data_IF_187029806037
#
_entry.id   IF_187029806037
#
_cell.length_a   1.000
_cell.length_b   1.000
_cell.length_c   1.000
_cell.angle_alpha   90.00
_cell.angle_beta   90.00
_cell.angle_gamma   90.00
#
_symmetry.space_group_name_H-M   'P 1'
#
loop_
_entity.id
_entity.type
_entity.pdbx_description
1 polymer ?
#
# COMPACT_ATOMS: atom_id res chain seq x y z
N UNK A 1 12.98 -11.19 -9.98
CA UNK A 1 13.30 -10.94 -11.26
C UNK A 1 13.30 -12.72 -12.12
N UNK A 2 13.51 -13.30 -13.10
CA UNK A 2 13.05 -14.86 -13.11
C UNK A 2 14.53 -15.26 -13.72
N UNK A 3 14.97 -16.69 -12.64
CA UNK A 3 15.72 -17.45 -13.30
C UNK A 3 15.52 -18.74 -13.51
N UNK A 4 15.99 -19.88 -14.28
CA UNK A 4 15.88 -20.49 -14.97
C UNK A 4 15.98 -22.05 -14.21
N UNK A 5 15.54 -23.20 -13.71
CA UNK A 5 16.04 -24.15 -12.95
C UNK A 5 16.97 -25.28 -13.51
N UNK A 6 18.18 -25.31 -13.06
CA UNK A 6 19.35 -26.39 -13.68
C UNK A 6 18.89 -27.66 -12.65
N UNK A 7 19.78 -28.81 -13.46
CA UNK A 7 19.63 -30.20 -12.84
C UNK A 7 20.07 -29.86 -11.10
N UNK A 8 19.67 -30.02 -10.48
CA UNK A 8 20.10 -30.14 -8.94
C UNK A 8 19.85 -28.87 -8.21
N UNK A 9 19.08 -27.75 -8.91
CA UNK A 9 19.05 -26.47 -7.55
C UNK A 9 17.75 -26.96 -7.28
N UNK A 10 17.26 -26.07 -6.13
CA UNK A 10 16.03 -25.99 -5.22
C UNK A 10 16.38 -24.47 -4.90
N UNK A 11 14.56 -24.43 -4.52
CA UNK A 11 14.27 -23.12 -4.04
C UNK A 11 15.31 -22.68 -2.57
N UNK A 12 15.91 -23.39 -1.96
CA UNK A 12 16.68 -23.85 -0.40
C UNK A 12 18.20 -22.73 -1.49
N UNK A 13 18.40 -23.17 -2.00
CA UNK A 13 19.86 -22.93 -2.85
C UNK A 13 19.80 -21.90 -3.27
N UNK A 14 18.84 -21.46 -4.21
CA UNK A 14 18.32 -20.10 -4.42
C UNK A 14 18.58 -18.89 -3.80
N UNK A 15 17.98 -19.30 -2.18
CA UNK A 15 17.93 -18.57 -0.75
C UNK A 15 19.03 -18.29 -0.43
N UNK A 16 20.35 -19.38 -0.33
CA UNK A 16 21.45 -18.97 0.26
C UNK A 16 22.05 -18.20 -1.19
N UNK A 17 21.86 -18.47 -2.11
CA UNK A 17 22.79 -17.68 -3.49
C UNK A 17 22.37 -16.08 -3.38
N UNK A 18 20.88 -15.88 -3.51
CA UNK A 18 20.63 -14.50 -3.20
C UNK A 18 20.36 -14.20 -1.69
N UNK A 19 20.78 -14.73 -0.66
CA UNK A 19 20.71 -14.08 0.16
C UNK A 19 19.44 -13.57 0.54
N UNK A 20 18.37 -14.34 -0.02
CA UNK A 20 17.03 -13.94 0.12
C UNK A 20 16.01 -15.43 1.22
N UNK A 21 15.06 -14.55 2.15
CA UNK A 21 14.35 -15.79 2.80
C UNK A 21 13.79 -16.51 1.81
N UNK A 22 13.58 -17.60 2.46
CA UNK A 22 13.15 -18.61 1.62
C UNK A 22 12.05 -19.09 2.05
N UNK A 23 11.10 -18.20 2.28
CA UNK A 23 9.91 -18.23 2.85
C UNK A 23 9.14 -17.38 1.46
N UNK A 24 10.09 -16.02 1.29
CA UNK A 24 9.65 -15.22 0.42
C UNK A 24 9.84 -15.65 -0.92
N UNK A 25 10.75 -16.72 -1.36
CA UNK A 25 11.02 -17.03 -2.72
C UNK A 25 9.49 -18.36 -2.67
N UNK A 26 9.27 -18.84 -1.83
CA UNK A 26 8.35 -19.73 -2.10
C UNK A 26 6.82 -18.83 -2.12
N UNK A 27 6.86 -17.82 -1.60
CA UNK A 27 5.60 -17.21 -1.25
C UNK A 27 5.52 -15.90 -3.43
N UNK A 28 6.62 -15.72 -3.78
CA UNK A 28 7.01 -15.51 -4.91
C UNK A 28 6.31 -16.21 -6.22
N UNK A 29 6.32 -17.67 -5.76
CA UNK A 29 6.18 -18.61 -6.50
C UNK A 29 4.98 -19.93 -6.41
N UNK A 30 3.63 -19.40 -5.76
CA UNK A 30 2.32 -20.42 -5.35
C UNK A 30 2.42 -21.27 -5.96
N UNK A 31 2.70 -21.37 -8.09
CA UNK A 31 2.25 -22.44 -8.79
C UNK A 31 2.92 -23.73 -8.60
N UNK A 32 4.11 -23.54 -8.36
CA UNK A 32 5.24 -24.21 -8.22
C UNK A 32 5.60 -25.42 -6.84
N UNK A 33 5.83 -26.85 -7.25
CA UNK A 33 5.74 -27.46 -6.22
C UNK A 33 7.69 -27.30 -5.87
N UNK A 34 7.25 -26.78 -4.34
CA UNK A 34 8.60 -26.37 -3.97
C UNK A 34 9.60 -27.49 -3.58
N UNK A 35 9.26 -28.79 -3.84
CA UNK A 35 10.09 -29.63 -3.75
C UNK A 35 10.54 -30.82 -4.71
N UNK A 36 10.20 -30.47 -5.69
CA UNK A 36 10.07 -31.16 -6.96
C UNK A 36 10.62 -30.03 -8.43
N UNK A 37 11.48 -29.51 -8.09
CA UNK A 37 11.75 -28.78 -9.00
C UNK A 37 12.16 -29.04 -10.32
N UNK A 38 11.46 -28.41 -11.51
CA UNK A 38 11.62 -29.49 -12.94
C UNK A 38 12.91 -28.59 -13.57
N UNK A 39 13.85 -28.98 -13.91
CA UNK A 39 14.84 -28.08 -15.49
C UNK A 39 14.28 -27.90 -16.08
N UNK A 40 14.56 -26.52 -16.48
CA UNK A 40 13.91 -25.19 -17.81
C UNK A 40 12.66 -24.92 -16.80
N UNK A 41 12.14 -24.86 -15.62
CA UNK A 41 10.97 -24.53 -14.83
C UNK A 41 11.73 -22.48 -14.74
N UNK A 42 10.61 -22.38 -14.77
CA UNK A 42 10.92 -20.52 -14.26
C UNK A 42 10.76 -20.15 -12.82
N UNK A 43 11.45 -19.75 -12.06
CA UNK A 43 11.85 -19.32 -10.50
C UNK A 43 11.64 -17.73 -11.03
N UNK A 44 10.95 -17.60 -9.81
CA UNK A 44 11.07 -15.42 -8.88
C UNK A 44 11.85 -15.53 -7.93
N UNK A 45 13.07 -14.46 -8.16
CA UNK A 45 13.66 -14.19 -7.14
C UNK A 45 13.09 -12.71 -6.98
N UNK A 46 12.61 -12.60 -5.76
CA UNK A 46 12.50 -11.46 -5.03
C UNK A 46 12.99 -10.34 -4.65
N UNK A 47 13.05 -8.88 -4.78
CA UNK A 47 13.84 -7.94 -4.38
C UNK A 47 15.43 -7.93 -5.42
N UNK A 48 15.09 -8.88 -6.66
CA UNK A 48 16.45 -8.53 -7.44
C UNK A 48 15.62 -7.98 -8.71
N UNK A 49 16.68 -7.58 -9.53
CA UNK A 49 16.15 -7.52 -11.35
C UNK A 49 17.58 -7.29 -11.83
N UNK A 50 17.35 -8.10 -13.03
CA UNK A 50 18.59 -8.34 -14.10
C UNK A 50 18.58 -7.14 -15.25
N UNK A 51 19.76 -6.62 -14.91
CA UNK A 51 20.34 -5.29 -15.90
C UNK A 51 21.19 -5.77 -16.31
N UNK A 52 21.18 -5.11 -17.54
CA UNK A 52 22.28 -5.17 -18.46
C UNK A 52 23.35 -4.39 -17.80
N UNK A 53 24.40 -5.03 -18.88
CA UNK A 53 26.13 -4.65 -18.34
C UNK A 53 26.93 -5.01 -19.51
N UNK A 54 27.62 -3.43 -19.94
CA UNK A 54 28.57 -4.16 -20.96
C UNK A 54 30.09 -4.11 -20.42
N UNK A 55 30.57 -5.77 -21.04
CA UNK A 55 31.86 -6.12 -20.64
C UNK A 55 32.83 -4.79 -20.67
N UNK A 56 33.65 -4.50 -19.98
CA UNK A 56 34.64 -3.42 -20.07
C UNK A 56 35.78 -4.86 -20.31
N UNK A 57 37.17 -3.66 -20.56
CA UNK A 57 38.44 -4.47 -20.78
C UNK A 57 38.71 -4.89 -19.13
N UNK A 58 39.13 -6.17 -18.75
CA UNK A 58 39.76 -6.68 -17.15
C UNK A 58 38.19 -7.06 -16.36
N UNK A 59 37.28 -6.60 -16.80
CA UNK A 59 36.05 -7.70 -16.53
C UNK A 59 36.04 -9.22 -16.79
N UNK A 60 35.99 -9.76 -15.73
CA UNK A 60 35.21 -11.27 -15.67
C UNK A 60 33.49 -11.47 -14.83
N UNK A 61 33.33 -12.90 -15.23
CA UNK A 61 31.67 -12.58 -14.72
C UNK A 61 32.23 -12.65 -13.11
N UNK A 62 33.38 -13.30 -12.21
CA UNK A 62 33.74 -13.64 -10.67
C UNK A 62 33.92 -12.01 -10.33
N UNK A 63 34.70 -11.03 -11.34
CA UNK A 63 35.10 -9.89 -10.95
C UNK A 63 33.55 -9.06 -10.48
N UNK A 64 32.42 -9.15 -11.61
CA UNK A 64 31.25 -7.99 -11.68
C UNK A 64 30.65 -9.00 -10.32
N UNK A 65 30.24 -10.39 -10.19
CA UNK A 65 30.01 -11.19 -9.37
C UNK A 65 30.59 -10.91 -7.70
N UNK A 66 31.52 -10.14 -7.72
CA UNK A 66 32.41 -9.80 -5.90
C UNK A 66 31.87 -8.61 -5.75
N UNK A 67 31.59 -6.96 -7.43
CA UNK A 67 31.44 -6.38 -7.04
C UNK A 67 29.67 -6.32 -6.63
N UNK A 68 28.46 -7.01 -6.84
CA UNK A 68 27.72 -7.50 -6.74
C UNK A 68 27.69 -7.86 -5.30
N UNK A 69 28.35 -8.59 -4.85
CA UNK A 69 28.45 -9.93 -3.66
C UNK A 69 27.86 -11.01 -3.40
N UNK A 70 27.77 -11.32 -4.62
CA UNK A 70 27.19 -12.74 -5.63
C UNK A 70 27.89 -13.50 -6.02
N UNK A 71 27.89 -15.03 -5.34
CA UNK A 71 28.79 -16.22 -6.13
C UNK A 71 28.74 -16.01 -7.55
N UNK A 72 29.69 -16.47 -8.22
CA UNK A 72 29.97 -16.47 -9.88
C UNK A 72 28.72 -17.38 -10.10
N UNK A 73 28.24 -18.31 -9.67
CA UNK A 73 27.25 -19.35 -9.93
C UNK A 73 25.71 -17.84 -10.43
N UNK A 74 25.57 -17.07 -9.74
CA UNK A 74 24.46 -16.22 -9.80
C UNK A 74 24.66 -15.57 -10.93
N UNK A 75 25.95 -15.60 -11.79
CA UNK A 75 26.30 -14.86 -13.06
C UNK A 75 26.32 -15.71 -14.15
N UNK A 76 26.28 -16.61 -13.75
CA UNK A 76 26.29 -18.36 -14.69
C UNK A 76 24.63 -18.51 -15.19
N UNK A 77 23.95 -18.64 -14.13
CA UNK A 77 22.53 -18.60 -13.51
C UNK A 77 21.95 -17.93 -14.60
N UNK A 78 22.20 -16.63 -14.91
CA UNK A 78 20.96 -15.88 -15.71
C UNK A 78 21.77 -15.48 -17.20
N UNK A 79 23.09 -15.80 -17.35
CA UNK A 79 23.56 -15.38 -18.48
C UNK A 79 24.28 -17.22 -18.96
N UNK A 80 23.25 -18.05 -18.93
CA UNK A 80 23.15 -19.75 -19.51
C UNK A 80 24.31 -19.49 -20.95
N UNK A 81 24.36 -18.74 -21.50
CA UNK A 81 24.56 -19.04 -23.16
C UNK A 81 26.15 -18.20 -22.76
N UNK A 82 26.30 -17.55 -22.11
CA UNK A 82 27.66 -16.99 -21.84
C UNK A 82 28.61 -18.07 -21.22
N UNK A 83 29.45 -18.06 -22.29
CA UNK A 83 30.83 -18.92 -21.47
C UNK A 83 31.91 -17.74 -20.57
N UNK A 84 32.11 -18.10 -19.25
CA UNK A 84 33.19 -17.78 -18.50
C UNK A 84 34.51 -17.14 -19.28
N UNK A 85 34.75 -18.29 -20.60
CA UNK A 85 36.34 -17.96 -20.72
C UNK A 85 36.45 -17.37 -22.10
N UNK A 86 35.37 -17.00 -22.73
CA UNK A 86 35.01 -15.97 -23.75
C UNK A 86 34.38 -14.98 -23.93
N UNK A 87 34.86 -14.40 -22.77
CA UNK A 87 34.19 -12.83 -22.39
C UNK A 87 35.07 -11.70 -22.97
N UNK A 88 34.32 -11.32 -24.37
CA UNK A 88 35.02 -9.65 -25.20
C UNK A 88 33.99 -8.86 -24.44
N UNK A 89 35.19 -7.39 -24.54
CA UNK A 89 34.75 -6.21 -23.97
C UNK A 89 33.85 -5.66 -25.53
N UNK A 90 33.21 -5.30 -24.77
CA UNK A 90 32.16 -4.41 -25.64
C UNK A 90 30.57 -5.68 -25.57
N UNK A 91 30.75 -6.76 -25.01
CA UNK A 91 29.78 -7.82 -25.43
C UNK A 91 28.59 -7.09 -23.84
N UNK A 92 27.19 -7.18 -23.99
CA UNK A 92 26.42 -7.25 -23.21
C UNK A 92 25.89 -8.62 -22.47
N UNK A 93 25.99 -8.19 -21.11
CA UNK A 93 25.53 -9.60 -20.26
C UNK A 93 24.27 -8.98 -19.20
N UNK A 94 23.28 -10.15 -18.83
CA UNK A 94 22.93 -9.77 -17.89
C UNK A 94 23.29 -9.53 -16.11
N UNK A 95 23.43 -8.56 -14.94
CA UNK A 95 23.94 -8.83 -14.14
C UNK A 95 22.70 -8.84 -12.89
N UNK A 96 22.69 -9.68 -11.87
CA UNK A 96 21.48 -9.49 -10.89
C UNK A 96 21.78 -8.12 -9.81
N UNK A 97 21.45 -7.51 -9.69
CA UNK A 97 21.12 -6.15 -8.97
C UNK A 97 20.13 -6.43 -8.03
N UNK A 98 20.56 -6.25 -6.90
CA UNK A 98 19.83 -6.44 -5.51
C UNK A 98 18.80 -4.92 -5.40
N UNK A 99 17.63 -4.64 -5.23
CA UNK A 99 17.23 -3.28 -4.68
C UNK A 99 17.57 -3.03 -3.56
N UNK A 100 17.89 -1.87 -3.10
CA UNK A 100 18.32 -1.76 -1.55
C UNK A 100 17.91 0.26 -1.75
N UNK A 101 16.76 0.41 -2.64
CA UNK A 101 16.58 1.73 -2.79
C UNK A 101 15.18 1.84 -2.76
N UNK A 102 14.71 2.88 -2.62
CA UNK A 102 13.02 3.00 -2.71
C UNK A 102 12.61 3.43 -4.14
N UNK A 103 11.24 2.17 -4.44
CA UNK A 103 10.82 2.74 -5.74
C UNK A 103 9.92 3.43 -6.21
N UNK A 104 9.53 3.50 -5.00
CA UNK A 104 8.05 4.93 -4.76
C UNK A 104 8.64 5.89 -4.49
N UNK A 105 8.56 6.59 -5.27
CA UNK A 105 8.91 8.67 -4.99
C UNK A 105 8.44 8.99 -4.17
N UNK A 106 8.68 10.01 -3.46
CA UNK A 106 7.89 10.49 -2.24
C UNK A 106 7.73 11.57 -2.44
N UNK A 107 8.56 12.62 -3.60
CA UNK A 107 8.40 14.24 -3.48
C UNK A 107 7.64 14.60 -4.95
N UNK A 108 6.37 13.74 -5.01
CA UNK A 108 5.41 14.29 -6.17
C UNK A 108 3.77 14.00 -5.97
N UNK A 109 3.19 14.69 -6.87
CA UNK A 109 1.51 14.49 -6.82
C UNK A 109 1.18 12.77 -6.67
N UNK A 110 0.64 12.44 -6.03
CA UNK A 110 0.31 10.82 -6.03
C UNK A 110 -1.42 10.47 -6.47
N UNK A 111 -1.79 10.57 -7.96
CA UNK A 111 -2.37 10.16 -8.52
C UNK A 111 -2.69 8.77 -8.99
N UNK A 112 -4.09 8.41 -9.59
CA UNK A 112 -4.09 6.85 -9.58
C UNK A 112 -3.38 6.25 -10.74
N UNK A 113 -3.03 7.33 -11.68
CA UNK A 113 -1.91 6.47 -12.81
C UNK A 113 -0.52 6.23 -11.55
N UNK A 114 -0.06 7.05 -11.15
CA UNK A 114 0.94 7.11 -10.59
C UNK A 114 1.17 5.77 -9.61
N UNK A 115 0.20 5.41 -8.43
CA UNK A 115 -0.27 4.40 -7.99
C UNK A 115 -0.56 2.69 -8.46
N UNK A 116 -1.33 2.84 -9.66
CA UNK A 116 -0.68 2.00 -10.38
C UNK A 116 0.48 1.70 -10.99
N UNK A 117 1.39 2.52 -11.71
CA UNK A 117 2.61 2.32 -12.32
C UNK A 117 3.54 2.02 -10.69
N UNK A 118 3.47 2.59 -9.26
CA UNK A 118 3.98 1.64 -8.61
C UNK A 118 3.73 0.52 -7.81
N UNK A 119 2.26 0.56 -8.06
CA UNK A 119 1.93 -1.33 -7.85
C UNK A 119 2.73 -2.44 -8.29
N UNK A 120 2.34 -1.76 -10.28
CA UNK A 120 3.19 -2.60 -11.01
C UNK A 120 4.50 -2.95 -10.96
N UNK A 121 5.18 -2.04 -10.86
CA UNK A 121 6.65 -1.84 -10.35
C UNK A 121 7.15 -2.42 -9.01
N UNK A 122 6.67 -2.50 -7.94
CA UNK A 122 6.51 -3.17 -6.58
C UNK A 122 6.57 -4.80 -6.74
N UNK A 123 5.12 -5.02 -7.91
CA UNK A 123 4.98 -6.79 -7.93
C UNK A 123 5.61 -7.12 -8.48
N UNK A 124 6.54 -6.61 -9.76
CA UNK A 124 7.28 -7.22 -10.27
C UNK A 124 8.95 -7.19 -9.60
N UNK A 125 9.12 -6.54 -9.01
CA UNK A 125 9.87 -6.60 -7.91
C UNK A 125 9.91 -7.52 -6.98
N UNK A 126 8.89 -7.62 -6.06
CA UNK A 126 8.23 -8.42 -5.12
C UNK A 126 6.96 -9.58 -5.35
N UNK A 127 7.22 -10.78 -6.11
CA UNK A 127 5.84 -11.22 -6.34
C UNK A 127 5.64 -12.29 -5.10
N UNK A 128 5.94 -11.74 -4.35
CA UNK A 128 5.08 -12.25 -3.30
C UNK A 128 3.94 -11.54 -2.96
N UNK A 129 3.38 -10.57 -3.08
CA UNK A 129 2.23 -9.65 -2.92
C UNK A 129 1.56 -10.04 -3.69
N UNK A 130 0.49 -10.18 -3.38
CA UNK A 130 -0.75 -10.80 -4.01
C UNK A 130 -1.77 -9.68 -4.07
N UNK A 131 -2.40 -9.02 -5.34
CA UNK A 131 -3.43 -8.15 -5.34
C UNK A 131 -3.91 -8.71 -6.35
N UNK A 132 -5.24 -8.17 -5.64
CA UNK A 132 -6.64 -7.85 -6.50
C UNK A 132 -7.15 -6.93 -6.69
N UNK A 133 -8.25 -6.84 -7.16
CA UNK A 133 -9.18 -5.84 -7.15
C UNK A 133 -10.30 -5.96 -6.60
N UNK A 134 -11.00 -4.74 -5.71
CA UNK A 134 -12.34 -5.14 -5.21
C UNK A 134 -13.62 -4.72 -5.31
N UNK A 135 -13.42 -4.06 -6.52
CA UNK A 135 -14.25 -3.19 -6.98
C UNK A 135 -14.22 -2.24 -8.06
N UNK A 136 -14.59 -0.86 -8.36
CA UNK A 136 -14.54 -0.79 -9.56
C UNK A 136 -15.19 0.64 -8.67
N UNK A 137 -14.64 2.15 -8.93
CA UNK A 137 -15.78 3.66 -8.54
C UNK A 137 -16.44 3.84 -9.87
N UNK A 138 -17.11 4.74 -9.47
CA UNK A 138 -18.33 5.24 -10.16
C UNK A 138 -17.65 5.73 -11.80
N UNK A 139 -16.47 6.13 -11.98
CA UNK A 139 -16.03 5.84 -13.57
C UNK A 139 -15.49 4.67 -13.72
N UNK A 140 -15.56 3.70 -13.19
CA UNK A 140 -15.18 2.08 -13.38
C UNK A 140 -13.34 2.29 -13.36
N UNK A 141 -13.19 2.79 -12.36
CA UNK A 141 -11.67 2.70 -12.35
C UNK A 141 -11.61 1.32 -10.92
N UNK A 142 -10.25 0.77 -11.33
CA UNK A 142 -10.31 -0.30 -10.21
C UNK A 142 -9.85 0.34 -8.86
N UNK A 143 -10.14 -0.74 -8.14
CA UNK A 143 -9.84 -0.33 -6.64
C UNK A 143 -8.61 -1.31 -6.08
N UNK A 144 -7.62 -1.62 -6.10
CA UNK A 144 -6.52 -2.37 -5.89
C UNK A 144 -6.29 -2.86 -4.64
N UNK A 145 -6.53 -4.09 -4.06
CA UNK A 145 -5.59 -4.58 -2.75
C UNK A 145 -4.66 -4.81 -2.68
N UNK A 146 -3.86 -4.87 -2.32
CA UNK A 146 -2.70 -5.26 -1.87
C UNK A 146 -2.73 -6.24 -0.15
N UNK A 147 -2.04 -7.82 -0.79
CA UNK A 147 -1.87 -8.66 0.41
C UNK A 147 -0.76 -8.96 0.24
N UNK A 148 0.33 -9.04 1.61
CA UNK A 148 1.59 -8.88 1.86
C UNK A 148 1.28 -9.71 3.82
N UNK A 149 2.43 -10.77 3.74
CA UNK A 149 2.61 -11.88 4.92
C UNK A 149 1.80 -12.74 4.78
N UNK A 150 2.00 -13.71 5.76
CA UNK A 150 1.72 -14.81 5.66
C UNK A 150 0.91 -15.65 7.44
N UNK A 151 0.41 -14.66 8.13
CA UNK A 151 0.15 -14.82 9.27
C UNK A 151 -1.34 -14.52 9.45
N UNK A 152 -1.86 -15.03 10.92
CA UNK A 152 -3.17 -15.29 10.82
C UNK A 152 -3.90 -13.92 11.44
N UNK A 153 -3.13 -12.83 12.15
CA UNK A 153 -3.12 -11.60 11.99
C UNK A 153 -3.36 -10.88 11.27
N UNK A 154 -5.00 -10.42 10.79
CA UNK A 154 -5.65 -9.42 9.73
C UNK A 154 -5.45 -7.98 9.86
N UNK A 155 -4.33 -7.35 9.48
CA UNK A 155 -4.34 -5.84 9.62
C UNK A 155 -4.81 -5.35 8.48
N UNK A 156 -5.47 -4.03 8.30
CA UNK A 156 -6.16 -3.92 7.40
C UNK A 156 -5.59 -2.57 7.37
N UNK A 157 -4.98 -1.76 6.47
CA UNK A 157 -4.91 -0.15 5.70
C UNK A 157 -5.73 0.28 4.86
N UNK A 158 -6.35 1.56 5.16
CA UNK A 158 -6.40 2.44 3.81
C UNK A 158 -6.49 3.76 4.10
N UNK A 159 -6.75 4.61 2.75
CA UNK A 159 -6.03 5.86 2.55
C UNK A 159 -6.97 6.27 1.26
N UNK A 160 -6.90 7.84 1.09
CA UNK A 160 -8.03 8.61 0.08
C UNK A 160 -9.15 7.86 0.45
N UNK A 161 -9.70 8.07 1.46
CA UNK A 161 -11.74 8.04 1.49
C UNK A 161 -12.01 9.66 0.53
N UNK A 162 -11.40 10.48 1.47
CA UNK A 162 -11.46 11.78 1.32
C UNK A 162 -10.15 12.16 0.05
N UNK A 163 -10.67 12.98 -1.30
CA UNK A 163 -9.87 13.12 -2.56
C UNK A 163 -8.70 14.15 -2.11
N UNK A 164 -8.78 15.17 -1.21
CA UNK A 164 -8.49 16.25 -0.64
C UNK A 164 -7.07 15.74 -0.18
N UNK A 165 -7.35 14.65 0.48
CA UNK A 165 -6.46 13.20 1.73
C UNK A 165 -5.71 13.00 1.03
N UNK A 166 -4.92 12.73 -0.28
CA UNK A 166 -4.33 11.86 -1.51
C UNK A 166 -2.93 11.70 -1.14
N UNK A 167 -2.60 12.88 0.04
CA UNK A 167 -1.20 12.11 0.67
C UNK A 167 -0.86 10.98 1.96
N UNK A 168 -2.24 10.63 2.12
CA UNK A 168 -2.44 9.42 3.02
C UNK A 168 -1.79 8.11 2.12
N UNK A 169 -2.45 7.90 0.28
CA UNK A 169 -1.75 6.95 -0.26
C UNK A 169 -0.82 6.70 -0.19
N UNK A 170 0.11 7.97 -0.38
CA UNK A 170 1.55 7.87 -0.68
C UNK A 170 2.46 7.79 0.55
N UNK A 171 2.30 7.54 1.51
CA UNK A 171 2.40 7.50 3.05
C UNK A 171 2.37 5.64 3.14
N UNK A 172 0.92 5.51 2.91
CA UNK A 172 0.97 4.14 3.09
C UNK A 172 1.92 3.17 1.69
N UNK A 173 1.89 4.01 0.96
CA UNK A 173 2.97 3.31 -0.79
C UNK A 173 4.04 3.02 -0.13
N UNK A 174 4.64 4.65 0.20
CA UNK A 174 6.49 4.59 0.70
C UNK A 174 6.63 3.78 2.14
N UNK A 175 5.43 3.22 3.02
CA UNK A 175 5.75 2.69 4.02
C UNK A 175 5.72 0.99 3.29
N UNK A 176 5.02 0.60 2.69
CA UNK A 176 4.82 -0.77 1.74
C UNK A 176 6.49 -1.03 1.44
N UNK A 177 6.41 0.04 1.01
CA UNK A 177 8.65 -0.34 0.03
C UNK A 177 9.37 -0.08 0.77
N UNK A 178 9.52 0.49 1.80
CA UNK A 178 10.26 0.27 2.83
C UNK A 178 9.84 -0.93 3.68
N UNK A 179 8.87 -1.65 3.92
CA UNK A 179 8.53 -2.52 4.27
C UNK A 179 9.00 -3.88 3.55
N UNK A 180 9.06 -3.90 2.33
CA UNK A 180 9.84 -4.89 1.44
C UNK A 180 11.07 -4.73 1.15
N UNK A 181 11.48 -3.56 1.25
CA UNK A 181 12.87 -3.14 1.19
C UNK A 181 13.48 -4.00 2.42
N UNK A 182 12.96 -3.74 3.73
CA UNK A 182 13.43 -4.53 5.13
C UNK A 182 13.45 -5.85 4.94
N UNK A 183 12.50 -6.57 4.37
CA UNK A 183 12.45 -8.02 3.96
C UNK A 183 13.03 -8.29 3.37
N UNK A 184 13.56 -7.80 1.83
CA UNK A 184 14.27 -8.56 0.96
C UNK A 184 16.19 -8.23 1.49
N UNK A 185 15.76 -7.40 2.60
CA UNK A 185 17.69 -6.77 2.58
C UNK A 185 18.21 -6.68 3.99
N UNK A 186 17.16 -7.94 4.79
CA UNK A 186 17.35 -7.77 6.57
C UNK A 186 17.46 -6.32 7.02
N UNK A 187 17.08 -5.65 6.31
CA UNK A 187 17.04 -4.27 7.16
C UNK A 187 16.22 -3.90 8.10
N UNK A 188 16.48 -3.56 9.62
CA UNK A 188 15.51 -3.37 10.68
C UNK A 188 14.76 -1.92 9.65
N UNK A 189 13.56 -1.60 10.18
CA UNK A 189 12.76 -0.29 10.42
C UNK A 189 12.34 -0.16 11.30
N UNK A 190 13.07 0.94 12.20
CA UNK A 190 13.60 1.50 13.69
C UNK A 190 13.82 0.63 14.25
N UNK A 191 14.74 -0.32 14.04
CA UNK A 191 15.05 -1.40 15.00
C UNK A 191 14.26 -3.07 14.66
N UNK A 192 13.30 -2.75 14.24
CA UNK A 192 12.21 -3.80 14.41
C UNK A 192 12.74 -4.57 12.51
N UNK A 193 12.90 -6.08 13.00
CA UNK A 193 13.06 -6.88 12.13
C UNK A 193 11.40 -7.72 10.82
N UNK A 194 11.48 -6.80 10.08
CA UNK A 194 10.47 -6.95 8.84
C UNK A 194 9.76 -8.53 9.00
N UNK A 195 10.59 -9.55 9.17
CA UNK A 195 10.51 -10.97 8.77
C UNK A 195 9.49 -11.56 9.92
N UNK A 196 9.19 -11.39 11.20
CA UNK A 196 8.35 -11.65 12.29
C UNK A 196 7.00 -11.04 12.14
N UNK A 197 6.80 -9.55 11.75
CA UNK A 197 5.66 -9.07 11.14
C UNK A 197 5.04 -9.78 10.29
N UNK A 198 5.95 -10.25 8.76
CA UNK A 198 5.42 -11.05 7.57
C UNK A 198 4.94 -12.26 8.27
N UNK A 199 5.30 -12.92 9.27
CA UNK A 199 4.88 -14.24 9.61
C UNK A 199 3.79 -14.12 10.21
N UNK A 200 3.68 -13.02 11.47
CA UNK A 200 2.31 -12.88 12.37
C UNK A 200 1.62 -12.79 12.02
N UNK A 201 1.38 -11.69 10.66
CA UNK A 201 0.24 -10.83 10.37
C UNK A 201 0.54 -10.81 8.67
N UNK A 202 -1.10 -11.00 8.46
CA UNK A 202 -1.65 -10.74 6.83
C UNK A 202 -1.58 -9.06 6.98
N UNK A 203 -0.92 -8.21 6.02
CA UNK A 203 -1.63 -6.87 6.05
C UNK A 203 -2.12 -6.89 4.64
N UNK A 204 -3.57 -6.00 4.60
CA UNK A 204 -4.21 -6.16 3.56
C UNK A 204 -4.45 -4.02 3.94
N UNK A 205 -3.76 -3.59 2.06
CA UNK A 205 -3.59 -2.40 1.90
C UNK A 205 -4.64 -1.76 0.84
N UNK A 206 -5.61 -1.03 0.48
CA UNK A 206 -6.40 -0.57 0.03
C UNK A 206 -5.84 0.81 0.02
N UNK A 207 -5.15 1.52 -1.25
CA UNK A 207 -3.77 2.60 -0.85
C UNK A 207 -5.40 4.15 -1.09
N UNK A 208 -5.88 3.76 -2.34
CA UNK A 208 -6.22 4.75 -2.35
C UNK A 208 -8.10 4.06 -2.53
N UNK A 209 -8.97 4.37 -1.89
CA UNK A 209 -10.39 4.13 -1.68
C UNK A 209 -11.03 4.76 -3.35
N UNK A 210 -10.59 6.72 -3.14
CA UNK A 210 -11.51 7.35 -4.01
C UNK A 210 -10.56 7.97 -4.94
N UNK A 211 -10.10 7.15 -6.42
CA UNK A 211 -9.03 7.28 -7.46
C UNK A 211 -10.28 8.35 -7.97
N UNK A 212 -11.52 8.32 -8.08
CA UNK A 212 -12.07 9.35 -8.82
C UNK A 212 -12.18 11.02 -8.14
N UNK A 213 -12.64 11.38 -6.85
CA UNK A 213 -12.37 12.53 -6.60
C UNK A 213 -10.74 13.00 -6.10
N UNK A 214 -9.40 11.96 -6.05
CA UNK A 214 -8.17 12.42 -6.13
C UNK A 214 -7.84 12.64 -7.26
N UNK A 215 -8.54 12.05 -8.62
CA UNK A 215 -7.70 12.64 -10.18
C UNK A 215 -8.89 13.76 -10.12
N UNK A 216 -9.94 14.46 -9.82
CA UNK A 216 -10.31 15.79 -9.95
C UNK A 216 -9.46 16.35 -8.96
N UNK A 217 -9.21 16.36 -8.21
CA UNK A 217 -8.55 17.49 -6.80
C UNK A 217 -7.09 17.53 -7.84
N UNK A 218 -6.14 16.85 -8.45
CA UNK A 218 -5.06 16.70 -9.11
C UNK A 218 -4.94 16.99 -10.45
N UNK A 219 -5.63 16.66 -11.02
CA UNK A 219 -5.67 16.76 -12.84
C UNK A 219 -6.84 17.52 -13.51
N UNK A 220 -8.24 18.01 -12.14
CA UNK A 220 -9.19 18.81 -12.73
C UNK A 220 -10.21 17.60 -13.52
N UNK A 221 -11.55 17.75 -13.90
CA UNK A 221 -12.44 17.16 -14.50
C UNK A 221 -12.20 15.92 -15.20
N UNK A 222 -12.92 15.04 -15.10
CA UNK A 222 -13.07 13.97 -16.65
C UNK A 222 -12.87 14.68 -18.19
N UNK A 223 -12.80 14.06 -18.65
CA UNK A 223 -12.85 14.33 -19.96
C UNK A 223 -13.93 14.36 -21.07
N UNK A 224 -15.41 13.51 -20.11
CA UNK A 224 -16.58 13.68 -20.91
C UNK A 224 -17.41 14.67 -19.91
N UNK A 225 -17.71 15.26 -21.06
CA UNK A 225 -18.70 16.87 -21.09
C UNK A 225 -20.14 16.91 -19.68
N UNK A 226 -20.49 15.80 -19.62
CA UNK A 226 -21.22 15.31 -18.31
C UNK A 226 -20.47 15.51 -17.24
N UNK A 227 -19.44 15.13 -16.83
CA UNK A 227 -18.94 15.22 -15.84
C UNK A 227 -18.03 16.44 -15.11
N UNK A 228 -17.73 17.00 -16.36
CA UNK A 228 -17.39 18.49 -16.41
C UNK A 228 -18.12 19.07 -15.77
N UNK A 229 -19.14 19.20 -16.26
CA UNK A 229 -20.66 19.82 -16.15
C UNK A 229 -20.88 19.89 -14.49
N UNK A 230 -21.05 18.30 -14.35
CA UNK A 230 -21.85 18.06 -12.77
C UNK A 230 -20.69 18.59 -11.83
N UNK A 231 -19.67 18.29 -11.97
CA UNK A 231 -18.76 18.33 -11.04
C UNK A 231 -18.31 19.97 -10.53
N UNK A 232 -18.40 21.27 -11.34
CA UNK A 232 -18.65 22.22 -11.45
C UNK A 232 -19.97 22.79 -10.68
N UNK A 233 -21.25 22.04 -11.28
CA UNK A 233 -22.89 22.24 -10.59
C UNK A 233 -22.27 22.02 -9.04
N UNK A 234 -21.89 20.89 -8.88
CA UNK A 234 -21.99 20.52 -7.31
C UNK A 234 -20.50 21.52 -6.78
N UNK A 235 -19.70 21.84 -7.25
CA UNK A 235 -18.92 22.97 -6.80
C UNK A 235 -19.33 24.28 -6.95
N UNK A 236 -20.53 24.91 -6.76
CA UNK A 236 -20.98 26.01 -6.92
C UNK A 236 -20.35 26.96 -8.02
N UNK A 237 -20.17 26.19 -9.07
CA UNK A 237 -19.71 26.76 -10.58
C UNK A 237 -18.12 27.38 -9.95
N UNK A 238 -17.40 26.57 -9.19
CA UNK A 238 -15.98 26.88 -9.05
C UNK A 238 -15.50 25.90 -9.80
N UNK A 239 -14.51 25.91 -10.70
CA UNK A 239 -13.54 25.19 -11.24
C UNK A 239 -12.60 24.94 -10.46
N UNK A 240 -12.01 25.31 -9.08
CA UNK A 240 -10.83 25.07 -8.37
C UNK A 240 -11.84 23.73 -7.52
N UNK A 241 -10.98 22.71 -7.83
CA UNK A 241 -11.23 21.44 -6.80
C UNK A 241 -10.39 21.20 -5.85
N UNK A 242 -9.02 21.91 -5.25
CA UNK A 242 -8.27 21.86 -4.34
C UNK A 242 -9.05 21.12 -3.17
N UNK A 243 -9.92 21.83 -2.44
CA UNK A 243 -10.45 21.22 -1.40
C UNK A 243 -11.65 20.44 -1.40
N UNK A 244 -11.84 19.61 -2.68
CA UNK A 244 -12.77 18.20 -2.70
C UNK A 244 -12.61 17.39 -1.94
N UNK A 245 -13.58 16.83 -1.11
CA UNK A 245 -13.36 16.06 -0.31
C UNK A 245 -14.03 14.22 -0.97
N UNK A 246 -15.51 14.89 -1.44
CA UNK A 246 -16.22 13.49 -2.15
C UNK A 246 -15.67 12.82 -3.15
N UNK A 247 -16.41 11.71 -3.47
CA UNK A 247 -16.11 11.20 -4.63
C UNK A 247 -16.92 12.16 -6.04
N UNK A 248 -16.73 11.27 -6.88
CA UNK A 248 -17.15 11.98 -8.31
C UNK A 248 -18.12 12.24 -8.15
N UNK A 249 -19.47 11.87 -7.43
CA UNK A 249 -20.85 12.29 -7.63
C UNK A 249 -21.06 13.18 -6.51
N UNK A 250 -20.25 13.66 -5.71
CA UNK A 250 -20.31 14.73 -4.92
C UNK A 250 -20.87 13.87 -3.55
N UNK A 251 -20.88 12.77 -2.83
CA UNK A 251 -20.82 11.68 -1.56
C UNK A 251 -19.72 11.76 -0.73
N UNK A 252 -19.44 11.71 0.51
CA UNK A 252 -18.61 11.67 1.22
C UNK A 252 -18.77 10.35 1.51
N UNK A 253 -17.36 9.97 0.89
CA UNK A 253 -17.20 7.96 1.55
C UNK A 253 -17.28 7.44 2.72
N UNK A 254 -16.66 8.59 3.31
CA UNK A 254 -16.14 7.88 5.14
C UNK A 254 -17.77 8.25 5.92
N UNK A 255 -18.76 8.96 5.19
CA UNK A 255 -20.19 9.17 5.64
C UNK A 255 -21.34 8.30 5.55
N UNK A 256 -20.77 7.00 4.29
CA UNK A 256 -21.73 5.97 3.88
C UNK A 256 -21.54 4.55 4.51
N UNK A 257 -21.47 4.61 5.57
CA UNK A 257 -21.50 3.14 6.19
C UNK A 257 -21.97 3.17 7.73
N UNK A 258 -23.03 2.27 7.77
CA UNK A 258 -24.13 1.82 8.50
C UNK A 258 -24.11 2.31 10.19
N UNK A 259 -23.20 2.82 10.52
CA UNK A 259 -23.08 3.66 11.82
C UNK A 259 -23.32 4.89 12.62
N UNK A 260 -24.72 4.38 12.76
CA UNK A 260 -25.68 5.84 13.11
C UNK A 260 -25.75 6.40 12.09
N UNK A 261 -26.17 6.07 10.68
CA UNK A 261 -25.96 6.92 9.55
C UNK A 261 -26.92 7.99 9.32
N UNK A 262 -28.01 7.42 9.67
CA UNK A 262 -29.00 8.65 10.26
C UNK A 262 -28.98 9.88 11.14
N UNK A 263 -27.94 9.73 12.32
CA UNK A 263 -27.96 11.28 12.89
C UNK A 263 -26.39 11.73 11.94
N UNK A 264 -25.76 10.92 11.08
CA UNK A 264 -24.88 12.19 10.29
C UNK A 264 -25.51 12.44 9.47
N UNK A 265 -26.52 11.82 8.80
CA UNK A 265 -27.45 12.64 8.00
C UNK A 265 -28.28 14.33 8.47
N UNK A 266 -28.96 14.11 9.13
CA UNK A 266 -29.45 14.39 10.06
C UNK A 266 -28.52 16.38 10.41
N UNK A 267 -27.63 16.52 10.18
CA UNK A 267 -26.33 17.27 10.40
C UNK A 267 -26.22 17.74 9.35
N UNK A 268 -25.82 16.97 8.18
CA UNK A 268 -24.98 17.06 6.93
C UNK A 268 -26.09 17.88 5.77
N UNK A 269 -25.50 18.23 4.86
CA UNK A 269 -25.85 18.86 3.57
C UNK A 269 -26.96 17.85 3.09
N UNK A 270 -27.90 17.94 2.37
CA UNK A 270 -28.97 17.41 1.71
C UNK A 270 -29.27 17.41 0.57
N UNK A 271 -27.65 17.85 -0.51
CA UNK A 271 -27.32 18.07 -1.90
C UNK A 271 -25.72 17.56 -2.21
N UNK A 272 -25.83 16.52 -3.04
CA UNK A 272 -24.13 16.27 -3.44
C UNK A 272 -23.23 17.43 -3.38
N UNK A 273 -22.26 17.21 -3.21
CA UNK A 273 -20.98 18.67 -3.10
C UNK A 273 -19.77 18.09 -3.02
N UNK A 274 -19.04 19.32 -2.71
CA UNK A 274 -17.42 19.03 -2.63
C UNK A 274 -17.23 18.58 -1.64
N UNK A 275 -18.17 18.54 -0.42
CA UNK A 275 -17.66 17.49 1.02
C UNK A 275 -19.37 17.42 1.81
N UNK A 276 -18.76 16.23 2.61
CA UNK A 276 -20.05 16.62 3.64
C UNK A 276 -21.39 16.39 3.69
N UNK A 277 -21.65 15.49 2.31
CA UNK A 277 -23.28 15.14 1.80
C UNK A 277 -23.08 13.59 1.83
N UNK A 278 -23.91 12.81 3.11
CA UNK A 278 -23.72 11.83 3.51
C UNK A 278 -24.67 10.55 2.40
N UNK A 279 -25.25 11.48 1.13
CA UNK A 279 -25.98 10.18 0.37
C UNK A 279 -27.81 10.01 0.98
N UNK A 280 -28.19 9.43 -0.58
CA UNK A 280 -29.36 8.82 -0.05
C UNK A 280 -29.53 8.23 1.68
N UNK A 281 -28.84 7.29 1.52
CA UNK A 281 -28.92 5.88 2.01
C UNK A 281 -27.50 5.41 2.23
N UNK A 282 -26.90 4.71 3.56
CA UNK A 282 -25.68 3.89 3.59
C UNK A 282 -25.18 3.10 2.54
N UNK A 283 -24.04 2.55 2.32
CA UNK A 283 -23.58 1.62 1.41
C UNK A 283 -24.71 1.91 -0.24
N UNK A 284 -24.43 3.18 -0.86
CA UNK A 284 -25.20 3.54 -2.04
C UNK A 284 -23.53 3.30 -3.31
N UNK A 285 -22.78 4.10 -2.78
CA UNK A 285 -21.92 4.02 -3.14
C UNK A 285 -21.39 3.30 -3.51
N UNK A 286 -20.08 2.87 -5.08
CA UNK A 286 -19.68 1.73 -5.07
C UNK A 286 -18.18 1.43 -4.44
N UNK A 287 -17.41 2.68 -4.43
CA UNK A 287 -16.55 2.62 -3.83
C UNK A 287 -16.68 2.32 -2.03
N UNK A 288 -17.73 2.50 -1.64
CA UNK A 288 -17.75 2.41 -0.22
C UNK A 288 -18.97 0.45 0.35
N UNK A 289 -19.32 0.41 -1.15
CA UNK A 289 -19.54 -1.18 -0.86
C UNK A 289 -18.32 -2.09 -1.15
N UNK A 290 -17.66 -1.38 -2.30
CA UNK A 290 -16.37 -2.27 -2.22
C UNK A 290 -15.09 -2.07 -0.79
N UNK A 291 -15.28 -1.41 -0.03
CA UNK A 291 -14.62 -1.65 1.14
C UNK A 291 -15.53 -2.80 2.03
N UNK A 292 -17.20 -2.45 2.18
CA UNK A 292 -17.42 -3.06 2.95
C UNK A 292 -17.92 -4.45 2.61
N UNK A 293 -17.84 -4.95 1.43
CA UNK A 293 -17.28 -6.24 1.28
C UNK A 293 -16.18 -6.87 1.20
N UNK A 294 -15.08 -6.03 1.26
CA UNK A 294 -13.46 -6.31 1.48
C UNK A 294 -13.63 -6.57 2.70
N UNK A 295 -14.21 -6.13 3.82
CA UNK A 295 -14.06 -6.46 5.13
C UNK A 295 -14.79 -7.52 5.71
N UNK A 296 -16.08 -7.66 5.53
CA UNK A 296 -16.66 -9.37 5.27
C UNK A 296 -16.14 -10.24 4.78
N UNK A 297 -15.24 -10.28 3.87
CA UNK A 297 -14.69 -11.38 3.37
C UNK A 297 -13.69 -11.38 4.30
N UNK A 298 -13.07 -10.62 4.24
CA UNK A 298 -11.60 -10.93 5.34
C UNK A 298 -11.48 -10.66 6.64
N UNK A 299 -12.46 -10.15 7.10
CA UNK A 299 -12.63 -10.72 8.31
C UNK A 299 -11.50 -10.17 9.37
N UNK A 300 -11.12 -8.88 9.12
CA UNK A 300 -9.89 -8.57 9.87
C UNK A 300 -10.26 -8.00 11.11
N UNK A 301 -8.73 -8.67 11.75
CA UNK A 301 -8.40 -8.05 13.34
C UNK A 301 -8.40 -6.61 13.69
N UNK A 302 -7.84 -5.62 13.06
CA UNK A 302 -7.90 -4.33 13.15
C UNK A 302 -8.09 -3.84 11.60
N UNK A 303 -8.67 -2.44 11.93
CA UNK A 303 -8.68 -1.29 10.66
C UNK A 303 -7.66 0.08 11.10
N UNK A 304 -7.01 0.62 9.98
CA UNK A 304 -6.28 1.86 10.13
C UNK A 304 -7.04 2.47 9.01
N UNK A 305 -7.49 3.77 8.80
CA UNK A 305 -8.47 4.59 8.04
C UNK A 305 -7.37 5.91 8.24
N UNK A 306 -6.44 6.04 7.21
CA UNK A 306 -5.69 7.31 6.91
C UNK A 306 -6.07 8.46 6.68
N UNK A 307 -6.42 9.51 7.12
CA UNK A 307 -6.94 10.73 7.10
C UNK A 307 -5.95 11.69 7.27
N UNK A 308 -6.23 12.93 6.93
CA UNK A 308 -5.64 14.06 7.17
C UNK A 308 -6.80 15.57 7.50
N UNK A 309 -6.58 16.25 8.67
CA UNK A 309 -5.26 16.08 9.65
C UNK A 309 -6.27 16.55 10.85
N UNK A 310 -4.19 16.78 11.55
CA UNK A 310 -4.78 16.84 13.34
C UNK A 310 -3.71 16.52 13.75
N UNK A 311 -2.59 15.34 13.72
CA UNK A 311 -1.99 14.75 14.30
C UNK A 311 -2.82 13.87 15.53
N UNK A 312 -3.83 13.67 14.79
CA UNK A 312 -5.20 13.07 16.55
C UNK A 312 -5.13 11.84 15.21
N UNK A 313 -5.43 10.68 16.59
CA UNK A 313 -5.58 9.13 16.72
C UNK A 313 -7.16 9.80 16.96
N UNK A 314 -8.12 8.56 16.64
CA UNK A 314 -9.69 8.65 16.53
C UNK A 314 -9.74 7.03 16.85
N UNK A 315 -10.30 6.33 18.16
CA UNK A 315 -10.46 5.10 18.43
C UNK A 315 -11.76 4.41 18.99
N UNK A 316 -12.63 5.16 19.66
CA UNK A 316 -13.40 5.15 20.04
C UNK A 316 -14.97 4.82 19.02
N UNK A 317 -15.95 4.35 19.73
CA UNK A 317 -17.30 4.35 19.07
C UNK A 317 -18.56 3.66 19.62
N UNK A 318 -19.15 5.03 20.54
CA UNK A 318 -20.02 4.55 21.25
C UNK A 318 -20.11 3.41 22.91
N UNK A 319 -18.76 3.55 22.90
CA UNK A 319 -18.12 2.51 23.98
C UNK A 319 -18.16 0.94 23.38
N UNK A 320 -18.37 1.13 22.42
CA UNK A 320 -18.24 -0.69 21.84
C UNK A 320 -16.80 -1.07 21.01
N UNK A 321 -15.73 -0.35 21.39
CA UNK A 321 -14.99 -0.36 21.12
C UNK A 321 -13.86 -1.29 22.75
N UNK A 322 -13.20 -2.51 21.75
CA UNK A 322 -12.58 -3.61 22.84
C UNK A 322 -11.40 -2.88 23.91
N UNK A 323 -11.03 -3.76 25.07
CA UNK A 323 -10.49 -2.58 25.63
C UNK A 323 -8.82 -2.91 25.06
N UNK A 324 -8.56 -3.75 24.41
CA UNK A 324 -7.39 -3.54 24.01
C UNK A 324 -6.96 -2.22 22.78
N UNK A 325 -7.87 -2.14 22.64
CA UNK A 325 -8.12 -0.79 21.71
C UNK A 325 -7.22 0.82 22.66
N UNK A 326 -7.65 1.01 23.95
CA UNK A 326 -6.32 1.47 24.90
C UNK A 326 -5.14 1.66 24.91
N UNK A 327 -4.93 0.29 24.96
CA UNK A 327 -3.44 -0.01 24.95
C UNK A 327 -2.61 -0.12 23.26
N UNK A 328 -3.07 -0.06 22.28
CA UNK A 328 -2.82 0.25 20.96
C UNK A 328 -2.85 1.76 20.76
N UNK A 329 -3.49 2.09 21.33
CA UNK A 329 -3.49 3.66 21.16
C UNK A 329 -2.30 4.19 21.95
N UNK A 330 -2.27 4.16 22.94
CA UNK A 330 -1.39 4.49 23.40
C UNK A 330 0.16 4.33 22.91
N UNK A 331 0.29 3.11 22.43
CA UNK A 331 1.22 2.57 21.64
C UNK A 331 1.33 3.36 20.77
N UNK A 332 0.61 3.53 19.61
CA UNK A 332 0.30 4.18 18.61
C UNK A 332 0.73 6.23 18.85
N UNK A 333 0.37 6.39 19.78
CA UNK A 333 0.43 7.71 20.77
C UNK A 333 2.50 7.97 20.69
N UNK A 334 2.73 7.16 21.85
CA UNK A 334 3.72 7.00 22.22
C UNK A 334 5.21 7.18 20.85
N UNK A 335 4.86 6.19 19.36
CA UNK A 335 5.81 6.42 18.71
C UNK A 335 5.59 7.39 17.69
N UNK A 336 4.54 8.21 17.30
CA UNK A 336 4.07 9.23 16.49
C UNK A 336 4.23 10.52 16.76
N UNK A 337 4.11 10.56 18.52
CA UNK A 337 3.36 11.62 19.19
C UNK A 337 2.11 12.31 18.93
N UNK A 338 1.20 11.48 18.36
CA UNK A 338 -0.03 12.15 17.91
C UNK A 338 -1.15 11.36 19.09
N UNK A 339 -2.19 13.01 19.40
CA UNK A 339 -2.99 12.76 20.43
C UNK A 339 -4.26 11.65 20.21
N UNK A 340 -4.56 10.59 21.54
CA UNK A 340 -4.99 9.52 20.96
C UNK A 340 -6.51 10.20 21.48
N UNK A 341 -7.74 10.38 20.99
CA UNK A 341 -9.24 11.08 20.88
C UNK A 341 -10.05 9.81 21.14
N UNK A 342 -10.76 9.18 22.13
CA UNK A 342 -11.71 8.32 22.40
C UNK A 342 -12.79 8.73 21.67
N UNK A 343 -13.58 10.19 22.12
CA UNK A 343 -14.75 10.33 22.01
C UNK A 343 -14.69 11.60 20.93
N UNK A 344 -15.70 11.54 19.90
CA UNK A 344 -15.89 12.72 18.81
C UNK A 344 -17.32 12.77 18.61
N UNK A 345 -18.19 13.55 18.25
CA UNK A 345 -19.33 13.34 17.67
C UNK A 345 -19.06 13.51 16.34
N UNK A 346 -18.62 11.58 16.14
CA UNK A 346 -19.11 12.00 14.44
C UNK A 346 -19.25 10.13 14.21
N UNK A 347 -20.56 9.87 13.09
CA UNK A 347 -20.83 8.72 13.17
C UNK A 347 -20.26 8.39 11.06
N UNK A 348 -21.23 7.29 10.71
CA UNK A 348 -20.85 6.66 9.40
C UNK A 348 -19.46 6.19 9.08
N UNK A 349 -18.68 6.81 9.95
CA UNK A 349 -17.07 6.47 9.75
C UNK A 349 -16.97 5.00 9.39
N UNK A 350 -15.95 4.72 8.09
CA UNK A 350 -15.65 3.12 8.18
C UNK A 350 -15.37 2.81 9.55
N UNK A 351 -14.55 3.55 10.07
CA UNK A 351 -13.52 3.36 11.58
C UNK A 351 -15.26 2.67 12.19
N UNK A 352 -15.97 3.76 12.16
CA UNK A 352 -17.52 3.86 13.45
C UNK A 352 -17.84 2.13 13.20
N UNK A 353 -18.29 1.61 11.80
CA UNK A 353 -18.89 0.74 11.09
C UNK A 353 -18.29 -0.49 11.78
N UNK A 354 -16.97 -0.24 11.95
CA UNK A 354 -15.99 -1.74 12.27
C UNK A 354 -16.13 -2.20 13.71
N UNK A 355 -16.11 -0.74 14.07
CA UNK A 355 -16.31 -0.94 15.92
C UNK A 355 -17.75 -1.25 15.99
N UNK A 356 -18.65 -0.74 15.55
CA UNK A 356 -19.84 -1.34 16.14
C UNK A 356 -20.76 -2.84 15.51
N UNK A 357 -20.00 -2.88 14.27
CA UNK A 357 -20.30 -4.33 14.20
C UNK A 357 -19.53 -5.96 14.54
N UNK A 358 -18.30 -5.27 14.48
CA UNK A 358 -17.55 -6.33 14.69
C UNK A 358 -17.03 -6.31 16.22
N UNK A 359 -17.19 -5.06 16.83
CA UNK A 359 -16.09 -4.88 18.37
C UNK A 359 -14.90 -5.46 18.25
N UNK A 360 -13.96 -5.00 17.24
CA UNK A 360 -12.78 -4.85 17.41
C UNK A 360 -12.22 -3.62 17.05
N UNK A 361 -10.76 -3.76 17.39
CA UNK A 361 -9.68 -2.38 17.09
C UNK A 361 -9.82 -1.68 15.93
N UNK A 362 -10.44 -0.68 16.01
CA UNK A 362 -10.35 0.42 14.60
C UNK A 362 -9.85 1.98 14.63
N UNK A 363 -9.05 2.84 14.02
CA UNK A 363 -8.48 3.86 13.83
C UNK A 363 -8.90 4.44 12.66
N UNK A 364 -8.92 5.91 13.09
CA UNK A 364 -8.99 6.72 12.41
C UNK A 364 -7.68 7.80 12.53
N UNK A 365 -6.98 8.04 11.78
CA UNK A 365 -5.56 8.68 11.67
C UNK A 365 -5.11 10.01 11.33
N UNK A 366 -5.27 10.77 11.33
CA UNK A 366 -5.59 11.99 10.64
C UNK A 366 -3.69 12.69 11.08
N UNK A 367 -3.46 12.69 9.92
CA UNK A 367 -1.85 12.67 9.54
C UNK A 367 -1.64 14.14 9.19
N UNK A 368 -0.32 14.73 9.98
CA UNK A 368 -0.03 16.13 9.28
C UNK A 368 -0.81 17.24 10.12
N UNK A 369 -0.84 18.58 9.50
CA UNK A 369 -1.58 19.46 10.43
C UNK A 369 -1.32 20.99 9.27
N UNK A 370 -2.59 21.16 9.15
CA UNK A 370 -2.86 22.25 8.53
C UNK A 370 -4.12 22.40 7.40
N UNK A 371 -3.95 22.99 6.42
CA UNK A 371 -5.09 22.83 5.64
C UNK A 371 -5.07 21.86 4.45
N UNK A 372 -6.12 21.12 4.18
CA UNK A 372 -6.03 19.78 2.86
C UNK A 372 -6.31 20.93 1.83
N UNK A 373 -5.64 20.01 0.74
CA UNK A 373 -4.53 19.36 0.81
C UNK A 373 -3.15 19.95 1.37
N UNK A 374 -2.18 18.91 2.13
CA UNK A 374 -1.34 19.05 2.59
C UNK A 374 -0.23 19.73 1.86
N UNK A 375 0.80 20.19 1.96
CA UNK A 375 2.14 20.52 0.86
C UNK A 375 2.76 19.28 1.16
N UNK A 376 3.27 18.77 -0.13
CA UNK A 376 4.64 17.60 -0.20
C UNK A 376 5.93 18.38 1.05
N UNK A 377 5.86 19.23 0.52
CA UNK A 377 7.25 19.84 1.97
C UNK A 377 6.91 19.42 3.35
N UNK A 378 5.54 18.83 3.49
CA UNK A 378 5.53 18.15 5.10
C UNK A 378 5.79 16.63 5.05
N UNK A 379 6.12 16.01 3.97
CA UNK A 379 5.49 14.82 3.12
C UNK A 379 6.38 13.79 4.39
N UNK A 380 7.86 14.48 4.47
CA UNK A 380 8.97 13.65 5.25
C UNK A 380 8.64 13.89 6.80
N UNK A 381 8.49 14.88 7.06
CA UNK A 381 7.87 14.92 8.65
C UNK A 381 6.56 14.14 9.18
N UNK A 382 5.64 14.25 8.47
CA UNK A 382 4.17 13.19 8.27
C UNK A 382 4.80 11.91 8.29
N UNK A 383 5.34 11.62 7.19
CA UNK A 383 6.08 9.65 7.24
C UNK A 383 6.54 9.72 8.50
N UNK A 384 7.77 10.19 8.75
CA UNK A 384 8.22 9.80 9.85
C UNK A 384 7.22 9.50 10.93
N UNK A 385 6.83 10.23 11.11
CA UNK A 385 5.42 10.21 12.27
C UNK A 385 4.60 9.63 12.08
N UNK A 386 4.20 8.99 10.72
CA UNK A 386 3.33 7.62 10.58
C UNK A 386 3.88 6.73 10.61
N UNK A 387 5.21 6.23 10.42
CA UNK A 387 5.90 5.30 10.56
C UNK A 387 5.66 3.99 11.60
N UNK A 388 6.02 4.85 12.55
CA UNK A 388 6.01 4.06 14.51
C UNK A 388 4.22 3.67 13.75
N UNK A 389 3.53 4.20 13.40
CA UNK A 389 2.09 4.08 13.96
C UNK A 389 1.82 2.89 12.78
N UNK A 390 2.26 2.46 11.55
CA UNK A 390 2.26 1.46 10.14
C UNK A 390 3.09 -0.04 11.20
N UNK A 391 4.13 -0.03 11.80
CA UNK A 391 4.81 -0.39 12.37
C UNK A 391 4.02 -1.62 13.53
N UNK A 392 3.94 -0.07 14.58
CA UNK A 392 2.73 -0.56 15.72
C UNK A 392 1.61 -1.46 14.97
N UNK A 393 0.41 -1.24 14.17
CA UNK A 393 -0.47 -1.72 14.01
C UNK A 393 -0.11 -3.46 13.34
N UNK A 394 1.02 -3.65 13.03
CA UNK A 394 1.52 -5.03 12.63
C UNK A 394 2.20 -5.89 14.07
N UNK A 395 2.52 -5.15 14.63
CA UNK A 395 3.50 -5.59 16.25
C UNK A 395 2.53 -5.80 17.15
N UNK A 396 1.64 -5.02 17.67
CA UNK A 396 1.19 -4.53 18.44
C UNK A 396 -0.32 -5.41 17.86
#
# INVERSE_FOLDING_TARGET
MEIVVRQGDSLWHFSQMFQVNLQLINDSNPKIDHNNLTVGQKVQIPGFVAMEYQIHRGDSLWSIAQKMNLPLEAMELINPEVKASTLSPGQTIKVPTRINWRLVQNRQKYDYSQLQKDINKLHEIYPFLKISNIGKTVLGKEIPEILIGTGEKRVHYNGSFHANEWITSLAIMTFLNDYLLSLTNHQPIRGLNASPLYQQSTLSIVPMVNPDGVELVLNGPPDKEEWQKRVVEFNKGSTDFTEWKANIRGVDLNDQFPARWELEKARNPNEPGPRDYVGERPLLEPEAIAMANLTKERDFTRVLAFHTQGEVIFWGFENLEPAESEVIVKEFSRVSGYEPVKTIASYAGYKDWFIQDWQRTGFTIELGRGINPLPLSMFDDIYKKSLGIFLAGLYM
#
